data_IF_258200482787
#
_entry.id   IF_258200482787
#
_cell.length_a   1.000
_cell.length_b   1.000
_cell.length_c   1.000
_cell.angle_alpha   90.00
_cell.angle_beta   90.00
_cell.angle_gamma   90.00
#
_symmetry.space_group_name_H-M   'P 1'
#
loop_
_entity.id
_entity.type
_entity.pdbx_description
1 polymer ?
#
# COMPACT_ATOMS: atom_id res chain seq x y z
N UNK A 1 5.58 -4.65 -32.75
CA UNK A 1 5.94 -5.08 -31.62
C UNK A 1 7.69 -5.01 -31.48
N UNK A 2 7.94 -3.81 -31.20
CA UNK A 2 9.62 -3.87 -31.08
C UNK A 2 10.03 -4.74 -29.92
N UNK A 3 11.45 -5.31 -30.67
CA UNK A 3 11.92 -6.53 -29.97
C UNK A 3 12.52 -5.87 -28.82
N UNK A 4 12.36 -5.99 -27.98
CA UNK A 4 13.34 -5.51 -26.61
C UNK A 4 14.17 -5.95 -26.30
N UNK A 5 15.61 -5.48 -26.47
CA UNK A 5 16.74 -5.80 -26.72
C UNK A 5 17.08 -5.13 -24.73
N UNK A 6 17.69 -6.54 -24.32
CA UNK A 6 18.15 -6.30 -23.03
C UNK A 6 19.63 -6.59 -22.84
N UNK A 7 20.61 -7.08 -23.80
CA UNK A 7 21.77 -7.62 -23.99
C UNK A 7 22.85 -6.47 -24.91
N UNK A 8 23.73 -5.94 -24.45
CA UNK A 8 24.15 -4.69 -25.38
C UNK A 8 25.97 -5.31 -25.43
N UNK A 9 26.52 -4.78 -26.68
CA UNK A 9 27.75 -4.26 -26.13
C UNK A 9 28.13 -3.08 -26.18
N UNK A 10 27.70 -2.33 -26.30
CA UNK A 10 28.67 -1.61 -25.81
C UNK A 10 27.13 -0.37 -25.27
N UNK A 11 27.66 1.06 -24.67
CA UNK A 11 26.48 2.49 -24.32
C UNK A 11 25.73 2.59 -25.75
N UNK A 12 26.46 2.65 -26.81
CA UNK A 12 26.00 3.09 -27.92
C UNK A 12 25.02 2.03 -28.52
N UNK A 13 24.81 0.78 -28.42
CA UNK A 13 24.19 0.24 -28.60
C UNK A 13 22.55 0.13 -28.07
N UNK A 14 22.87 0.66 -26.73
CA UNK A 14 21.71 0.75 -25.47
C UNK A 14 20.98 2.18 -26.27
N UNK A 15 21.82 3.33 -26.46
CA UNK A 15 21.30 4.52 -26.78
C UNK A 15 20.46 4.55 -28.02
N UNK A 16 21.07 3.53 -28.85
CA UNK A 16 20.58 3.50 -30.09
C UNK A 16 18.76 2.85 -30.20
N UNK A 17 18.67 2.08 -28.90
CA UNK A 17 17.49 1.91 -28.88
C UNK A 17 16.14 2.73 -28.54
N UNK A 18 16.77 3.92 -28.39
CA UNK A 18 15.87 4.79 -28.35
C UNK A 18 15.17 5.77 -29.37
N UNK A 19 14.48 5.03 -30.19
CA UNK A 19 13.66 5.52 -31.32
C UNK A 19 12.45 5.71 -30.99
N UNK A 20 11.85 5.85 -29.70
CA UNK A 20 10.86 6.23 -29.10
C UNK A 20 10.95 7.10 -28.38
N UNK A 21 10.40 8.35 -27.44
CA UNK A 21 10.44 9.59 -26.85
C UNK A 21 10.91 8.80 -25.47
N UNK A 22 9.82 7.71 -25.12
CA UNK A 22 10.08 7.32 -24.02
C UNK A 22 11.03 6.23 -23.66
N UNK A 23 11.27 5.94 -22.33
CA UNK A 23 12.12 4.70 -22.23
C UNK A 23 11.69 3.36 -22.03
N UNK A 24 12.04 2.77 -23.12
CA UNK A 24 10.92 1.08 -23.35
C UNK A 24 11.71 0.44 -22.03
N UNK A 25 12.57 0.92 -20.92
CA UNK A 25 12.80 -0.29 -19.72
C UNK A 25 12.10 0.58 -18.67
N UNK A 26 11.79 1.88 -18.43
CA UNK A 26 10.93 2.17 -17.39
C UNK A 26 9.54 1.59 -17.36
N UNK A 27 8.75 1.34 -16.60
CA UNK A 27 7.40 1.16 -15.71
C UNK A 27 6.60 2.71 -16.03
N UNK A 28 6.94 3.49 -15.91
CA UNK A 28 6.37 4.87 -16.03
C UNK A 28 7.16 5.78 -17.80
N UNK A 29 6.09 5.98 -18.28
CA UNK A 29 7.01 6.63 -19.29
C UNK A 29 7.84 7.66 -18.90
N UNK A 30 8.57 8.01 -19.11
CA UNK A 30 10.11 8.90 -19.05
C UNK A 30 10.77 8.90 -20.06
N UNK A 31 11.32 10.33 -20.54
CA UNK A 31 12.10 10.66 -21.71
C UNK A 31 13.16 9.68 -21.59
N UNK A 32 13.85 9.07 -22.53
CA UNK A 32 14.76 8.00 -22.77
C UNK A 32 15.96 9.06 -23.07
N UNK A 33 16.63 9.74 -22.31
CA UNK A 33 17.66 10.60 -22.67
C UNK A 33 19.00 9.51 -22.12
N UNK A 34 20.31 9.82 -22.62
CA UNK A 34 21.50 8.88 -22.44
C UNK A 34 22.00 9.21 -20.36
N UNK A 35 21.64 10.64 -20.25
CA UNK A 35 21.72 10.60 -18.73
C UNK A 35 20.86 9.78 -17.98
N UNK A 36 19.64 9.75 -18.51
CA UNK A 36 18.50 8.83 -17.80
C UNK A 36 18.91 7.64 -17.83
N UNK A 37 19.63 6.60 -18.86
CA UNK A 37 19.65 5.59 -19.31
C UNK A 37 21.13 5.31 -18.11
N UNK A 38 21.99 6.12 -18.02
CA UNK A 38 23.29 6.38 -17.27
C UNK A 38 23.01 5.65 -15.64
N UNK A 39 21.69 6.84 -15.44
CA UNK A 39 21.43 7.00 -13.90
C UNK A 39 20.32 5.65 -13.53
N UNK A 40 19.86 5.42 -14.17
CA UNK A 40 18.88 4.51 -13.90
C UNK A 40 19.03 2.55 -14.73
N UNK A 41 19.65 2.53 -15.83
CA UNK A 41 19.94 1.55 -16.41
C UNK A 41 20.64 0.63 -16.13
N UNK A 42 21.98 1.42 -16.51
CA UNK A 42 23.05 1.26 -16.90
C UNK A 42 23.92 0.56 -15.30
N UNK A 43 23.34 1.47 -14.35
CA UNK A 43 23.74 1.39 -13.14
C UNK A 43 23.88 0.36 -12.42
N UNK A 44 22.50 -0.86 -12.76
CA UNK A 44 22.28 -2.15 -12.44
C UNK A 44 22.60 -3.28 -13.54
N UNK A 45 23.76 -2.66 -14.73
CA UNK A 45 24.22 -3.76 -15.68
C UNK A 45 24.82 -4.52 -15.08
N UNK A 46 24.72 -6.01 -15.54
CA UNK A 46 25.87 -6.82 -15.65
C UNK A 46 26.50 -6.83 -16.47
N UNK A 47 27.52 -6.70 -16.17
CA UNK A 47 29.05 -7.06 -17.43
C UNK A 47 29.70 -8.51 -17.63
N UNK A 48 29.55 -9.03 -18.79
CA UNK A 48 30.54 -10.53 -18.74
C UNK A 48 31.07 -10.29 -20.09
N UNK A 49 31.48 -11.54 -20.56
CA UNK A 49 32.08 -11.82 -21.86
C UNK A 49 31.95 -13.02 -21.98
N UNK A 50 31.46 -12.74 -23.10
CA UNK A 50 30.68 -14.00 -23.89
C UNK A 50 31.21 -14.23 -24.85
N UNK A 51 31.89 -15.56 -25.40
CA UNK A 51 33.19 -15.66 -26.45
C UNK A 51 34.18 -14.69 -26.69
N UNK A 52 34.67 -14.08 -25.74
CA UNK A 52 35.54 -12.87 -25.54
C UNK A 52 34.78 -11.83 -26.09
N UNK A 53 33.73 -11.63 -26.19
CA UNK A 53 32.89 -10.24 -26.41
C UNK A 53 32.73 -9.65 -25.36
N UNK A 54 32.98 -8.53 -24.86
CA UNK A 54 32.25 -8.21 -23.82
C UNK A 54 31.18 -7.43 -24.07
N UNK A 55 30.08 -8.10 -23.15
CA UNK A 55 28.52 -7.31 -23.26
C UNK A 55 27.79 -6.88 -21.74
N UNK A 56 26.75 -6.75 -21.98
CA UNK A 56 26.42 -6.32 -20.29
C UNK A 56 24.68 -6.90 -20.50
N UNK A 57 23.79 -7.02 -19.75
CA UNK A 57 22.79 -7.35 -19.77
C UNK A 57 21.99 -5.96 -18.79
N UNK A 58 20.52 -5.46 -18.93
CA UNK A 58 19.82 -4.80 -18.06
C UNK A 58 19.08 -5.25 -17.09
N UNK A 59 18.77 -5.17 -16.34
CA UNK A 59 17.29 -5.58 -15.75
C UNK A 59 15.74 -5.29 -16.68
N UNK A 60 15.04 -5.78 -17.12
CA UNK A 60 13.63 -5.69 -17.95
C UNK A 60 13.07 -5.45 -16.94
N UNK A 61 11.23 -4.90 -17.28
CA UNK A 61 10.06 -4.62 -16.46
C UNK A 61 9.00 -5.14 -17.31
N UNK A 62 9.61 -6.02 -18.52
CA UNK A 62 8.40 -6.86 -18.93
C UNK A 62 7.08 -7.78 -18.70
N UNK A 63 6.40 -7.95 -19.06
CA UNK A 63 5.03 -8.39 -18.51
C UNK A 63 5.13 -10.15 -18.26
N UNK A 64 6.37 -10.85 -18.28
CA UNK A 64 6.59 -12.39 -18.67
C UNK A 64 7.63 -12.24 -17.20
N UNK A 65 8.00 -11.08 -16.14
CA UNK A 65 8.38 -11.25 -14.56
C UNK A 65 7.74 -11.54 -14.26
N UNK A 66 6.00 -11.98 -14.48
CA UNK A 66 4.76 -12.32 -13.07
C UNK A 66 4.64 -11.45 -12.37
N UNK A 67 5.21 -10.55 -11.63
CA UNK A 67 5.24 -10.05 -10.48
C UNK A 67 5.42 -8.52 -9.93
N UNK A 68 5.44 -7.94 -11.58
CA UNK A 68 5.77 -6.40 -11.08
C UNK A 68 6.74 -5.67 -10.47
N UNK A 69 8.05 -7.15 -10.43
CA UNK A 69 9.39 -6.38 -10.30
C UNK A 69 10.35 -6.30 -11.47
N UNK A 70 11.74 -6.17 -11.31
CA UNK A 70 12.53 -6.15 -12.28
C UNK A 70 12.98 -7.39 -12.53
N UNK A 71 13.10 -7.85 -13.38
CA UNK A 71 13.69 -9.18 -13.84
C UNK A 71 15.11 -9.73 -15.24
N UNK A 72 15.04 -10.61 -15.33
CA UNK A 72 16.65 -10.78 -15.99
C UNK A 72 16.31 -11.48 -16.99
N UNK A 73 16.35 -11.49 -18.49
CA UNK A 73 16.46 -12.40 -19.36
C UNK A 73 17.51 -13.00 -19.85
N UNK A 74 17.66 -14.23 -19.54
CA UNK A 74 18.63 -15.28 -20.08
C UNK A 74 19.01 -14.97 -21.55
N UNK A 75 20.71 -14.28 -21.91
CA UNK A 75 20.60 -14.71 -23.54
C UNK A 75 20.78 -16.09 -24.14
N UNK A 76 21.11 -16.74 -23.49
CA UNK A 76 21.67 -18.34 -23.61
C UNK A 76 20.56 -19.50 -23.86
N UNK A 77 19.73 -19.45 -22.78
CA UNK A 77 18.27 -19.84 -22.42
C UNK A 77 17.11 -19.68 -22.27
N UNK A 78 17.05 -18.38 -22.60
CA UNK A 78 15.76 -17.74 -22.27
C UNK A 78 15.13 -17.47 -20.93
N UNK A 79 15.87 -18.27 -19.57
CA UNK A 79 15.31 -18.35 -19.06
C UNK A 79 15.09 -17.01 -18.06
N UNK A 80 14.27 -16.54 -17.40
CA UNK A 80 13.74 -15.19 -16.87
C UNK A 80 14.01 -15.35 -14.98
N UNK A 81 14.86 -14.43 -14.52
CA UNK A 81 15.44 -14.62 -13.60
C UNK A 81 15.30 -12.63 -12.38
N UNK A 82 14.60 -13.35 -11.86
CA UNK A 82 13.88 -12.20 -10.61
C UNK A 82 15.06 -11.33 -9.79
N UNK A 83 16.25 -11.90 -9.62
CA UNK A 83 17.07 -11.32 -8.54
C UNK A 83 18.75 -11.74 -9.19
N UNK A 84 19.77 -10.45 -9.08
CA UNK A 84 20.42 -10.12 -9.60
C UNK A 84 21.54 -11.38 -9.35
N UNK A 85 21.23 -11.58 -8.11
CA UNK A 85 22.39 -12.77 -7.61
C UNK A 85 21.88 -13.74 -8.08
N UNK A 86 20.96 -14.43 -8.43
CA UNK A 86 20.54 -15.55 -9.19
C UNK A 86 20.62 -15.71 -11.07
N UNK A 87 20.55 -14.31 -11.44
CA UNK A 87 21.48 -14.28 -12.56
C UNK A 87 22.65 -14.24 -13.24
N UNK A 88 24.11 -13.73 -11.86
CA UNK A 88 25.13 -14.02 -11.71
C UNK A 88 25.47 -15.36 -12.01
N UNK A 89 24.80 -16.01 -11.13
CA UNK A 89 25.23 -17.52 -11.09
C UNK A 89 24.70 -17.94 -12.24
N UNK A 90 23.61 -18.16 -12.78
CA UNK A 90 23.11 -18.25 -13.93
C UNK A 90 23.74 -18.08 -15.02
N UNK A 91 24.07 -17.01 -15.05
CA UNK A 91 25.39 -17.02 -16.41
C UNK A 91 26.18 -17.11 -16.65
N UNK A 92 26.64 -17.14 -15.00
CA UNK A 92 28.46 -17.96 -14.96
C UNK A 92 27.94 -19.76 -15.52
N UNK A 93 27.04 -19.96 -14.96
CA UNK A 93 27.11 -21.36 -15.42
C UNK A 93 26.59 -21.88 -16.60
N UNK A 94 26.69 -21.03 -17.90
CA UNK A 94 26.94 -21.24 -19.23
C UNK A 94 28.16 -21.03 -19.33
N UNK A 95 29.18 -21.06 -18.15
CA UNK A 95 30.65 -20.69 -18.93
C UNK A 95 31.02 -19.37 -19.29
N UNK A 96 30.35 -18.13 -19.12
CA UNK A 96 30.69 -17.05 -19.40
C UNK A 96 31.06 -16.41 -18.21
N UNK A 97 32.31 -15.60 -18.23
CA UNK A 97 33.55 -15.03 -17.34
C UNK A 97 32.62 -13.44 -16.84
N UNK A 98 32.03 -13.42 -15.95
CA UNK A 98 32.08 -11.85 -15.52
C UNK A 98 32.94 -11.54 -15.30
N UNK A 99 32.85 -9.93 -15.70
CA UNK A 99 33.60 -8.67 -15.55
C UNK A 99 33.76 -7.38 -14.45
N UNK A 100 34.29 -6.80 -13.98
CA UNK A 100 34.41 -6.09 -12.96
C UNK A 100 33.89 -4.66 -14.33
N UNK A 101 32.95 -4.45 -14.19
CA UNK A 101 32.98 -2.89 -14.89
C UNK A 101 31.54 -1.88 -14.17
N UNK A 102 32.62 -1.80 -12.86
CA UNK A 102 31.51 -0.71 -11.93
C UNK A 102 32.29 -0.38 -10.65
N UNK A 103 33.80 -0.03 -10.94
CA UNK A 103 34.93 1.32 -10.28
C UNK A 103 35.02 2.15 -10.95
N UNK A 104 34.13 3.02 -11.14
CA UNK A 104 34.23 3.94 -11.82
C UNK A 104 33.38 5.39 -10.86
N UNK A 105 33.92 5.82 -10.00
CA UNK A 105 33.75 7.15 -9.01
C UNK A 105 32.52 7.79 -9.81
N UNK A 106 31.31 7.69 -8.87
CA UNK A 106 30.45 9.02 -9.34
C UNK A 106 29.97 8.62 -7.69
N UNK A 107 30.75 9.84 -6.93
CA UNK A 107 30.12 10.23 -5.46
C UNK A 107 28.89 10.26 -5.47
N UNK A 108 28.34 10.30 -3.33
CA UNK A 108 27.12 10.38 -3.10
C UNK A 108 26.90 11.82 -2.97
N UNK A 109 26.37 12.30 -4.08
CA UNK A 109 25.43 13.72 -4.04
C UNK A 109 24.70 13.12 -2.82
N UNK A 110 25.41 13.93 -1.74
CA UNK A 110 24.49 13.91 -0.05
C UNK A 110 24.18 14.97 0.30
N UNK A 111 23.49 15.90 -0.22
CA UNK A 111 22.80 16.90 -0.08
C UNK A 111 20.77 16.92 0.12
N UNK A 112 20.85 17.55 1.41
CA UNK A 112 19.61 17.05 1.84
C UNK A 112 18.83 16.02 2.66
N UNK A 113 19.32 16.05 4.05
CA UNK A 113 18.35 16.20 5.03
C UNK A 113 19.26 15.96 6.50
N UNK A 114 19.69 17.43 6.79
CA UNK A 114 20.74 17.67 7.96
C UNK A 114 18.88 19.01 8.25
N UNK A 115 18.28 18.26 9.24
CA UNK A 115 17.73 18.93 10.47
C UNK A 115 16.59 17.66 11.35
N UNK A 116 16.95 17.72 12.34
CA UNK A 116 16.94 16.97 13.70
C UNK A 116 17.60 15.90 13.77
N UNK A 117 19.08 16.60 13.87
CA UNK A 117 19.91 16.42 15.40
C UNK A 117 19.72 17.34 16.14
N UNK A 118 18.76 17.44 17.24
CA UNK A 118 18.90 18.15 18.37
C UNK A 118 18.24 17.47 19.54
N UNK A 119 18.44 16.94 20.92
CA UNK A 119 17.56 16.77 21.75
C UNK A 119 16.47 15.74 22.11
N UNK A 120 17.01 14.46 23.46
CA UNK A 120 17.32 14.95 24.29
C UNK A 120 18.16 13.66 25.44
N UNK A 121 19.11 13.87 26.15
CA UNK A 121 19.78 12.96 26.57
C UNK A 121 18.82 13.15 27.99
N UNK A 122 18.39 11.64 28.51
CA UNK A 122 19.08 11.58 30.62
C UNK A 122 18.83 10.41 30.59
N UNK A 123 20.31 9.46 31.65
CA UNK A 123 20.13 8.80 32.40
C UNK A 123 19.21 7.52 32.56
N UNK A 124 20.06 6.64 33.06
CA UNK A 124 21.18 6.27 33.92
C UNK A 124 21.55 4.76 34.11
N UNK A 125 22.67 4.40 34.19
CA UNK A 125 23.04 3.17 34.79
C UNK A 125 23.32 1.74 34.89
N UNK A 126 24.80 1.47 34.52
CA UNK A 126 25.61 0.31 34.63
C UNK A 126 24.92 -1.18 35.34
N UNK A 127 25.38 -1.87 34.24
CA UNK A 127 26.58 -3.03 34.55
C UNK A 127 27.28 -3.66 33.80
N UNK A 128 28.84 -3.46 33.98
CA UNK A 128 29.74 -4.98 33.02
C UNK A 128 29.53 -5.87 33.40
N UNK A 129 30.06 -6.51 31.81
CA UNK A 129 30.51 -7.69 32.10
C UNK A 129 31.26 -8.17 30.78
N UNK A 130 32.46 -7.92 30.32
CA UNK A 130 33.21 -8.82 28.73
C UNK A 130 33.45 -9.76 29.01
N UNK A 131 33.73 -10.41 27.73
CA UNK A 131 34.12 -11.52 27.56
C UNK A 131 33.07 -12.61 27.03
N UNK A 132 33.29 -13.05 25.38
CA UNK A 132 34.18 -13.52 24.76
C UNK A 132 33.58 -13.60 23.13
N UNK A 133 34.59 -13.07 22.26
CA UNK A 133 34.43 -13.45 20.58
C UNK A 133 33.26 -14.80 19.98
N UNK A 134 32.97 -13.91 19.18
CA UNK A 134 32.39 -14.01 17.88
C UNK A 134 30.82 -13.64 16.83
N UNK A 135 31.21 -12.96 15.87
CA UNK A 135 30.22 -12.40 15.40
C UNK A 135 28.75 -11.92 15.50
N UNK A 136 28.91 -10.61 15.73
CA UNK A 136 27.60 -9.65 15.62
C UNK A 136 26.43 -9.80 15.23
N UNK A 137 26.17 -10.90 16.37
CA UNK A 137 24.38 -10.58 16.47
C UNK A 137 23.71 -10.06 17.10
N UNK A 138 22.54 -9.20 16.28
CA UNK A 138 21.88 -8.44 18.09
C UNK A 138 20.60 -9.15 18.05
N UNK A 139 20.32 -8.94 19.13
CA UNK A 139 19.55 -9.63 20.04
C UNK A 139 18.37 -8.91 20.81
N UNK A 140 17.16 -9.19 20.10
CA UNK A 140 15.57 -8.20 20.49
C UNK A 140 15.73 -9.05 22.21
N UNK A 141 15.30 -7.97 22.87
CA UNK A 141 15.01 -7.52 24.52
C UNK A 141 13.98 -8.43 25.05
N UNK A 142 13.16 -8.36 23.72
CA UNK A 142 11.32 -8.51 24.56
C UNK A 142 11.18 -10.37 24.03
N UNK A 143 12.16 -10.83 23.00
CA UNK A 143 11.80 -12.16 22.99
C UNK A 143 12.91 -12.68 22.22
N UNK A 144 14.09 -12.62 22.69
CA UNK A 144 15.35 -13.69 22.72
C UNK A 144 15.80 -13.64 21.02
N UNK A 145 15.27 -13.47 19.85
CA UNK A 145 15.39 -13.71 18.45
C UNK A 145 16.53 -12.87 18.29
N UNK A 146 17.69 -13.54 17.85
CA UNK A 146 18.81 -12.96 17.18
C UNK A 146 18.72 -12.55 15.82
N UNK A 147 19.31 -11.48 15.26
CA UNK A 147 19.26 -10.86 13.84
C UNK A 147 20.98 -10.15 13.57
N UNK A 148 21.33 -10.59 12.29
CA UNK A 148 22.33 -10.35 11.90
C UNK A 148 22.72 -8.72 11.45
N UNK A 149 21.34 -8.22 11.26
CA UNK A 149 21.78 -6.43 11.36
C UNK A 149 20.33 -5.86 12.19
N UNK A 150 20.81 -4.60 12.61
CA UNK A 150 20.20 -4.18 13.17
C UNK A 150 18.85 -3.54 12.50
N UNK A 151 18.51 -3.16 11.66
CA UNK A 151 17.44 -2.52 10.39
C UNK A 151 16.94 -4.74 10.51
N UNK A 152 16.92 -5.64 10.47
CA UNK A 152 16.02 -6.25 10.74
C UNK A 152 15.73 -6.48 12.09
N UNK A 153 16.47 -6.54 13.07
CA UNK A 153 16.00 -6.18 14.47
C UNK A 153 14.92 -5.08 14.91
N UNK A 154 15.00 -3.73 14.50
CA UNK A 154 14.47 -2.61 14.57
C UNK A 154 13.12 -3.13 13.69
N UNK A 155 12.89 -4.25 12.57
CA UNK A 155 11.68 -3.92 11.68
C UNK A 155 11.07 -5.62 12.75
N UNK A 156 11.87 -6.57 13.22
CA UNK A 156 11.31 -7.41 13.92
C UNK A 156 10.71 -6.54 15.50
N UNK A 157 11.13 -5.87 16.26
CA UNK A 157 10.99 -4.91 17.41
C UNK A 157 9.50 -4.30 17.26
N UNK A 158 9.45 -3.89 15.86
CA UNK A 158 8.57 -2.89 15.52
C UNK A 158 6.86 -3.95 15.04
N UNK A 159 7.29 -5.04 14.65
CA UNK A 159 6.21 -6.10 13.73
C UNK A 159 5.80 -6.67 14.87
N UNK A 160 6.64 -7.29 16.01
CA UNK A 160 6.26 -8.13 16.87
C UNK A 160 5.98 -7.75 18.36
N UNK A 161 6.61 -6.44 18.55
CA UNK A 161 6.49 -6.12 20.06
C UNK A 161 5.52 -4.45 19.93
N UNK A 162 5.85 -3.95 19.01
CA UNK A 162 4.86 -2.86 18.89
C UNK A 162 3.81 -2.67 18.67
N UNK A 163 3.24 -3.84 19.18
CA UNK A 163 1.64 -4.47 18.69
C UNK A 163 0.39 -3.63 19.68
N UNK A 164 0.62 -2.94 20.06
CA UNK A 164 -0.51 -2.09 21.13
C UNK A 164 -0.85 -0.73 20.57
N UNK A 165 -0.03 -0.27 19.44
CA UNK A 165 -0.05 1.26 18.62
C UNK A 165 -1.83 1.00 17.72
N UNK A 166 -1.49 -0.02 17.17
CA UNK A 166 -2.42 -0.33 15.82
C UNK A 166 -3.90 -0.76 16.50
N UNK A 167 -4.96 -0.45 16.33
CA UNK A 167 -7.07 -0.37 16.74
C UNK A 167 -6.72 -1.96 16.81
N UNK A 168 -7.90 -2.36 17.15
CA UNK A 168 -8.18 -3.98 16.77
C UNK A 168 -9.94 -3.62 17.32
N UNK A 169 -10.80 -3.81 16.13
CA UNK A 169 -12.05 -3.86 16.75
C UNK A 169 -13.22 -5.07 16.47
N UNK A 170 -13.63 -5.46 17.57
CA UNK A 170 -14.49 -6.66 17.32
C UNK A 170 -15.51 -5.93 16.47
N UNK A 171 -16.41 -6.43 15.13
CA UNK A 171 -17.56 -5.92 14.55
C UNK A 171 -18.52 -6.75 14.49
N UNK A 172 -18.28 -8.59 14.98
CA UNK A 172 -19.48 -9.53 14.88
C UNK A 172 -18.67 -10.30 16.28
N UNK A 173 -19.43 -9.82 17.17
CA UNK A 173 -19.57 -10.99 18.22
C UNK A 173 -19.57 -12.50 17.81
N UNK A 174 -20.49 -12.62 17.12
CA UNK A 174 -21.38 -13.54 17.32
C UNK A 174 -20.48 -14.77 16.37
N UNK A 175 -20.46 -14.24 15.55
CA UNK A 175 -19.29 -14.66 14.05
C UNK A 175 -18.07 -14.56 14.47
N UNK A 176 -17.37 -14.20 15.80
CA UNK A 176 -16.07 -13.50 16.04
C UNK A 176 -15.10 -13.00 15.43
N UNK A 177 -15.80 -12.15 14.50
CA UNK A 177 -15.05 -11.45 13.05
C UNK A 177 -14.28 -10.14 13.73
N UNK A 178 -13.47 -9.80 13.30
CA UNK A 178 -12.36 -8.57 14.50
C UNK A 178 -11.65 -7.95 12.97
N UNK A 179 -11.83 -6.72 13.07
CA UNK A 179 -11.14 -5.78 12.20
C UNK A 179 -9.57 -4.75 12.43
N UNK A 180 -8.16 -5.22 11.46
CA UNK A 180 -7.67 -4.27 11.93
C UNK A 180 -6.94 -3.51 10.90
N UNK A 181 -6.16 -2.86 11.07
CA UNK A 181 -5.23 -2.10 9.66
C UNK A 181 -4.13 -3.36 9.18
N UNK A 182 -4.09 -3.62 7.79
CA UNK A 182 -3.43 -4.61 7.02
C UNK A 182 -1.33 -4.45 7.43
N UNK A 183 -1.40 -2.94 7.32
CA UNK A 183 -0.07 -2.67 7.65
C UNK A 183 0.30 -1.85 9.11
N UNK A 184 0.90 -1.90 9.40
CA UNK A 184 1.15 -0.75 11.35
C UNK A 184 1.21 0.30 10.35
N UNK A 185 1.95 1.15 9.40
CA UNK A 185 2.01 2.14 8.71
C UNK A 185 1.65 2.59 7.44
N UNK A 186 1.15 3.73 7.16
CA UNK A 186 0.58 3.94 6.41
C UNK A 186 -1.14 4.40 6.30
N UNK A 187 -1.67 3.99 4.97
CA UNK A 187 -3.12 3.85 5.11
C UNK A 187 -3.65 2.64 5.72
N UNK A 188 -4.69 3.10 6.98
CA UNK A 188 -4.83 2.03 7.43
C UNK A 188 -6.03 1.58 6.73
N UNK A 189 -5.50 0.25 5.59
CA UNK A 189 -6.20 0.27 5.47
C UNK A 189 -7.09 -1.29 6.10
N UNK A 190 -8.22 -1.43 6.24
CA UNK A 190 -8.59 -2.23 7.36
C UNK A 190 -8.47 -4.02 6.34
N UNK A 191 -8.30 -4.83 7.37
CA UNK A 191 -8.82 -6.37 7.02
C UNK A 191 -9.14 -7.20 7.80
N UNK A 192 -10.42 -8.09 7.96
CA UNK A 192 -10.75 -8.95 8.84
C UNK A 192 -9.64 -9.91 9.12
N UNK A 193 -10.30 -10.52 10.28
CA UNK A 193 -9.87 -11.53 11.17
C UNK A 193 -10.62 -12.59 11.66
N UNK A 194 -10.81 -14.28 12.01
CA UNK A 194 -11.77 -14.76 12.46
C UNK A 194 -11.02 -15.06 13.69
N UNK A 195 -11.47 -14.64 15.02
CA UNK A 195 -10.56 -15.91 15.90
C UNK A 195 -12.15 -16.17 16.95
N UNK A 196 -11.71 -17.25 17.08
CA UNK A 196 -12.90 -18.22 18.63
C UNK A 196 -11.55 -19.15 18.89
N UNK A 197 -11.69 -19.73 19.77
CA UNK A 197 -10.90 -20.62 20.43
C UNK A 197 -12.43 -21.88 21.20
N UNK A 198 -13.06 -21.60 21.42
CA UNK A 198 -14.61 -21.98 21.55
C UNK A 198 -14.92 -22.62 20.18
N UNK A 199 -14.95 -22.58 18.99
CA UNK A 199 -14.90 -22.56 17.74
C UNK A 199 -14.10 -23.20 16.55
N UNK A 200 -12.37 -23.12 17.28
CA UNK A 200 -11.34 -23.96 16.60
C UNK A 200 -11.03 -22.96 15.52
N UNK A 201 -11.21 -21.56 15.38
CA UNK A 201 -11.31 -20.58 14.06
C UNK A 201 -9.99 -20.06 14.63
N UNK A 202 -8.75 -20.07 13.81
CA UNK A 202 -8.10 -19.03 13.68
C UNK A 202 -7.44 -18.42 12.45
N UNK A 203 -7.96 -17.62 11.76
CA UNK A 203 -8.17 -17.13 10.45
C UNK A 203 -7.75 -15.47 9.80
N UNK A 204 -7.38 -15.02 8.84
CA UNK A 204 -6.18 -13.86 9.12
C UNK A 204 -7.13 -13.59 7.31
N UNK A 205 -7.54 -12.55 7.10
CA UNK A 205 -7.77 -12.43 5.43
C UNK A 205 -6.63 -12.69 4.59
N UNK A 206 -5.40 -12.42 5.36
CA UNK A 206 -3.82 -11.88 4.78
C UNK A 206 -3.08 -13.66 4.09
N UNK A 207 -2.89 -13.95 3.19
CA UNK A 207 -2.85 -15.01 2.51
C UNK A 207 -1.22 -15.65 3.36
N UNK A 208 -0.18 -14.40 3.33
CA UNK A 208 0.73 -14.30 3.75
C UNK A 208 0.94 -14.57 5.67
N UNK A 209 -0.01 -14.45 6.14
CA UNK A 209 -0.58 -14.54 7.19
C UNK A 209 -0.69 -16.10 7.48
N UNK A 210 -1.22 -17.27 6.33
CA UNK A 210 -1.88 -18.34 6.58
C UNK A 210 -0.53 -19.35 6.09
N UNK A 211 0.46 -18.68 4.91
CA UNK A 211 1.46 -18.97 4.78
C UNK A 211 2.41 -19.20 6.33
N UNK A 212 2.72 -18.23 6.76
CA UNK A 212 3.34 -17.87 8.15
C UNK A 212 2.74 -18.81 9.39
N UNK A 213 1.82 -19.47 9.33
CA UNK A 213 0.98 -20.22 10.63
C UNK A 213 1.34 -21.57 10.02
N UNK A 214 1.15 -21.95 8.49
CA UNK A 214 1.27 -23.01 8.11
C UNK A 214 2.85 -23.48 8.16
N UNK A 215 3.72 -22.63 7.73
CA UNK A 215 5.06 -22.88 8.24
C UNK A 215 5.56 -23.05 9.56
N UNK A 216 4.97 -22.53 10.54
CA UNK A 216 5.51 -22.59 12.05
C UNK A 216 4.75 -24.04 12.64
N UNK A 217 3.51 -24.30 12.10
CA UNK A 217 3.00 -25.72 12.28
C UNK A 217 4.07 -26.85 11.78
N UNK A 218 4.82 -26.73 10.30
CA UNK A 218 5.35 -27.40 9.88
C UNK A 218 6.62 -27.50 10.46
N UNK A 219 7.12 -26.49 11.46
CA UNK A 219 8.26 -26.45 11.67
C UNK A 219 7.99 -26.70 13.51
N UNK A 220 6.94 -27.54 14.11
CA UNK A 220 6.78 -27.95 15.41
C UNK A 220 6.44 -26.81 16.28
N UNK A 221 5.34 -25.39 15.55
CA UNK A 221 5.20 -24.61 16.29
C UNK A 221 3.36 -24.52 15.94
N UNK A 222 2.48 -25.45 16.01
CA UNK A 222 1.06 -25.30 15.64
C UNK A 222 0.31 -24.53 16.02
N UNK A 223 0.31 -24.22 17.30
CA UNK A 223 -0.39 -23.07 17.71
C UNK A 223 0.20 -21.24 17.18
N UNK A 224 1.17 -21.19 16.77
CA UNK A 224 1.73 -20.06 16.84
C UNK A 224 1.12 -18.86 15.42
N UNK A 225 -0.03 -18.42 16.21
CA UNK A 225 -0.50 -16.89 15.83
C UNK A 225 -0.04 -16.36 15.01
N UNK A 226 -0.51 -15.68 13.89
CA UNK A 226 0.22 -14.30 13.17
C UNK A 226 0.02 -13.21 13.74
N UNK A 227 0.98 -12.14 13.72
CA UNK A 227 0.74 -10.82 14.17
C UNK A 227 -0.66 -10.45 14.57
N UNK A 228 -1.75 -10.59 13.58
CA UNK A 228 -2.79 -9.88 13.10
C UNK A 228 -3.87 -10.81 14.42
N UNK A 229 -3.65 -12.14 14.74
CA UNK A 229 -4.32 -12.66 15.36
C UNK A 229 -4.06 -12.86 16.68
N UNK A 230 -2.58 -12.62 17.12
CA UNK A 230 -2.24 -11.66 18.57
C UNK A 230 -2.93 -10.80 19.35
N UNK A 231 -3.27 -9.78 18.06
CA UNK A 231 -3.69 -8.51 18.35
C UNK A 231 -5.47 -8.52 18.98
N UNK A 232 -6.31 -9.45 18.29
CA UNK A 232 -7.59 -10.04 18.93
C UNK A 232 -7.09 -10.27 20.12
N UNK A 233 -6.26 -10.31 21.17
CA UNK A 233 -6.73 -9.84 22.49
C UNK A 233 -6.54 -8.34 23.09
N UNK A 234 -6.44 -7.88 22.65
CA UNK A 234 -6.36 -6.16 22.85
C UNK A 234 -7.55 -5.32 22.22
N UNK A 235 -8.52 -6.23 21.54
CA UNK A 235 -9.88 -6.06 20.82
C UNK A 235 -10.99 -5.68 21.67
N UNK A 236 -10.76 -3.52 20.53
CA UNK A 236 -12.08 -3.05 21.84
C UNK A 236 -13.37 -4.15 21.35
N UNK A 237 -14.04 -3.99 22.82
CA UNK A 237 -15.69 -4.65 22.56
C UNK A 237 -16.33 -4.09 21.36
N UNK A 238 -17.28 -5.17 20.73
CA UNK A 238 -18.22 -4.52 19.77
C UNK A 238 -18.94 -3.67 20.07
N UNK A 239 -19.36 -2.58 19.69
CA UNK A 239 -20.22 -1.70 19.78
C UNK A 239 -21.16 -1.63 18.00
N UNK A 240 -22.53 -1.84 18.74
CA UNK A 240 -23.28 -1.51 17.58
C UNK A 240 -23.35 -0.63 16.57
N UNK A 241 -23.13 -0.33 15.37
CA UNK A 241 -23.71 0.49 14.75
C UNK A 241 -25.04 1.31 14.75
N UNK A 242 -24.90 2.35 14.56
CA UNK A 242 -26.77 2.89 14.29
C UNK A 242 -27.34 2.11 13.00
N UNK A 243 -28.58 1.30 13.28
CA UNK A 243 -29.69 1.01 12.75
C UNK A 243 -30.21 1.85 11.34
N UNK A 244 -29.86 0.84 10.04
CA UNK A 244 -30.29 1.63 8.65
C UNK A 244 -31.82 1.67 8.63
N UNK A 245 -32.26 3.49 8.47
CA UNK A 245 -33.72 3.56 8.25
C UNK A 245 -34.14 3.73 7.51
N UNK A 246 -35.15 3.21 7.09
CA UNK A 246 -35.76 2.91 5.99
C UNK A 246 -36.73 4.45 5.21
N UNK A 247 -36.75 5.54 5.84
CA UNK A 247 -36.97 6.23 5.37
C UNK A 247 -35.70 7.01 4.92
N UNK A 248 -34.54 7.29 4.89
CA UNK A 248 -33.25 7.46 4.75
C UNK A 248 -33.18 6.78 2.94
N UNK A 249 -33.55 5.90 2.84
CA UNK A 249 -33.03 4.82 1.89
C UNK A 249 -34.30 5.48 0.74
N UNK A 250 -35.63 5.66 1.11
CA UNK A 250 -36.17 6.71 0.09
C UNK A 250 -36.22 7.56 0.25
N UNK A 251 -35.36 8.73 0.84
CA UNK A 251 -34.58 9.82 0.77
C UNK A 251 -33.77 10.08 -0.43
N UNK A 252 -32.42 9.12 -0.57
CA UNK A 252 -31.53 8.43 -1.39
C UNK A 252 -32.56 8.55 -2.55
N UNK A 253 -32.96 7.64 -2.46
CA UNK A 253 -34.36 7.16 -4.12
C UNK A 253 -34.44 8.31 -4.29
N UNK A 254 -35.79 9.06 -3.81
CA UNK A 254 -35.84 10.48 -4.13
C UNK A 254 -34.91 11.49 -4.92
N UNK A 255 -33.52 11.20 -3.81
CA UNK A 255 -32.32 12.75 -4.80
C UNK A 255 -31.77 11.86 -5.66
N UNK A 256 -32.15 10.96 -6.29
CA UNK A 256 -31.68 9.99 -7.24
C UNK A 256 -29.70 9.77 -6.95
N UNK A 257 -29.95 9.40 -5.62
CA UNK A 257 -28.76 8.93 -5.20
C UNK A 257 -28.78 7.31 -5.78
N UNK A 258 -29.59 6.81 -5.82
CA UNK A 258 -29.72 4.93 -6.17
C UNK A 258 -30.87 5.29 -6.98
N UNK A 259 -31.26 3.93 -7.32
CA UNK A 259 -31.99 3.73 -8.55
C UNK A 259 -32.96 3.10 -7.41
N UNK A 260 -34.75 2.94 -7.98
CA UNK A 260 -35.21 2.26 -7.13
C UNK A 260 -35.05 0.99 -6.98
N UNK A 261 -34.32 0.12 -8.18
CA UNK A 261 -34.10 -0.99 -7.96
C UNK A 261 -32.93 -0.97 -7.36
N UNK A 262 -31.52 -0.39 -7.30
CA UNK A 262 -30.73 -0.20 -5.96
C UNK A 262 -31.55 -0.21 -4.60
N UNK A 263 -32.21 0.46 -4.32
CA UNK A 263 -32.59 0.56 -3.25
C UNK A 263 -33.38 -0.74 -2.34
N UNK A 264 -34.25 -0.98 -3.04
CA UNK A 264 -35.03 -2.61 -3.02
C UNK A 264 -34.11 -3.38 -2.82
N UNK A 265 -32.76 -3.45 -3.51
CA UNK A 265 -31.99 -4.51 -3.45
C UNK A 265 -30.90 -4.35 -2.19
N UNK A 266 -30.62 -3.17 -1.59
CA UNK A 266 -30.04 -3.00 -0.47
C UNK A 266 -31.10 -3.28 0.73
N UNK A 267 -32.66 -2.92 0.70
CA UNK A 267 -33.40 -3.12 1.52
C UNK A 267 -33.12 -4.71 1.68
N UNK A 268 -33.32 -5.39 0.95
CA UNK A 268 -33.69 -7.22 1.00
C UNK A 268 -32.15 -7.45 1.64
N UNK A 269 -31.11 -7.42 1.10
CA UNK A 269 -29.89 -7.54 2.10
C UNK A 269 -29.72 -7.30 3.36
N UNK A 270 -30.46 -5.64 3.35
CA UNK A 270 -30.17 -5.76 4.94
C UNK A 270 -31.05 -6.16 6.24
N UNK A 271 -32.72 -6.59 5.17
CA UNK A 271 -33.51 -7.89 6.24
C UNK A 271 -33.02 -8.73 6.17
N UNK A 272 -32.20 -9.00 5.31
CA UNK A 272 -31.86 -10.83 5.35
C UNK A 272 -30.41 -10.65 6.47
N UNK A 273 -29.70 -9.22 6.63
CA UNK A 273 -28.60 -9.43 7.60
C UNK A 273 -29.50 -9.31 8.90
N UNK A 274 -30.28 -8.51 9.40
CA UNK A 274 -30.96 -8.57 10.33
C UNK A 274 -31.73 -9.85 10.70
N UNK A 275 -32.43 -10.62 9.91
CA UNK A 275 -32.59 -11.91 9.94
C UNK A 275 -31.99 -12.94 10.80
N UNK A 276 -30.80 -13.03 10.64
CA UNK A 276 -29.32 -13.30 10.41
C UNK A 276 -28.80 -12.91 12.15
N UNK A 277 -29.51 -11.76 12.94
CA UNK A 277 -29.09 -11.14 13.55
C UNK A 277 -27.50 -10.36 13.65
N UNK A 278 -27.18 -9.72 12.51
CA UNK A 278 -25.84 -9.06 11.81
C UNK A 278 -25.82 -8.36 11.53
N UNK A 279 -24.73 -7.35 11.58
CA UNK A 279 -25.35 -5.86 10.95
C UNK A 279 -24.61 -6.31 9.17
N UNK A 280 -25.99 -5.22 8.36
CA UNK A 280 -25.37 -5.57 7.26
C UNK A 280 -24.08 -4.27 7.03
N UNK A 281 -24.13 -3.68 7.43
CA UNK A 281 -22.97 -2.32 7.68
C UNK A 281 -22.67 -1.88 8.64
N UNK A 282 -20.96 -2.36 8.51
CA UNK A 282 -20.38 -1.76 9.99
C UNK A 282 -19.49 -0.93 9.28
N UNK A 283 -19.75 0.35 9.71
CA UNK A 283 -18.75 1.62 9.69
C UNK A 283 -17.82 1.26 10.15
N UNK A 284 -15.94 1.44 9.97
CA UNK A 284 -14.88 0.97 10.82
C UNK A 284 -14.49 2.61 10.78
N UNK A 285 -14.40 2.78 12.16
CA UNK A 285 -13.55 4.10 12.59
C UNK A 285 -12.92 3.62 14.20
N UNK A 286 -11.62 3.76 13.86
CA UNK A 286 -10.72 4.02 14.42
C UNK A 286 -10.66 4.42 15.83
N UNK A 287 -11.40 5.46 15.88
CA UNK A 287 -11.12 5.95 17.28
C UNK A 287 -11.83 7.30 16.89
N UNK A 288 -11.94 8.46 18.22
CA UNK A 288 -13.44 9.54 18.11
C UNK A 288 -12.78 10.47 17.47
N UNK A 289 -12.15 10.86 16.91
CA UNK A 289 -11.23 12.08 16.31
C UNK A 289 -10.28 11.38 14.35
N UNK A 290 -10.72 10.54 13.98
CA UNK A 290 -10.62 9.25 12.89
C UNK A 290 -11.34 10.06 11.38
N UNK A 291 -12.70 10.65 11.62
CA UNK A 291 -13.21 10.86 10.76
C UNK A 291 -12.58 11.97 9.49
N UNK A 292 -11.95 13.01 10.88
CA UNK A 292 -11.74 14.23 10.24
C UNK A 292 -10.16 14.16 9.56
N UNK A 293 -9.11 13.46 10.21
CA UNK A 293 -8.03 12.91 9.67
C UNK A 293 -7.70 11.64 8.87
N UNK A 294 -8.71 11.13 8.38
CA UNK A 294 -8.63 9.81 7.23
C UNK A 294 -9.43 10.63 5.93
N UNK A 295 -8.62 10.22 5.04
CA UNK A 295 -8.87 10.66 3.62
C UNK A 295 -9.45 9.83 3.30
N UNK A 296 -9.70 7.67 3.57
CA UNK A 296 -10.99 7.06 3.95
C UNK A 296 -11.45 7.08 4.54
N UNK A 297 -12.59 6.53 4.38
CA UNK A 297 -13.82 5.92 5.37
C UNK A 297 -13.68 4.65 4.88
N UNK A 298 -14.24 3.24 5.52
CA UNK A 298 -13.94 2.15 5.35
C UNK A 298 -15.46 1.58 5.96
N UNK A 299 -16.17 0.53 5.01
CA UNK A 299 -17.02 -0.10 6.07
C UNK A 299 -16.63 -1.71 5.53
N UNK A 300 -16.91 -2.32 6.78
CA UNK A 300 -17.48 -4.37 6.73
C UNK A 300 -18.95 -4.02 5.87
N UNK A 301 -18.52 -4.89 5.09
CA UNK A 301 -20.64 -5.30 4.62
C UNK A 301 -20.86 -6.74 4.56
N UNK A 302 -21.73 -7.35 4.63
CA UNK A 302 -22.26 -8.54 5.14
C UNK A 302 -22.38 -8.78 3.63
N UNK A 303 -22.05 -10.05 2.90
CA UNK A 303 -22.45 -10.00 1.85
C UNK A 303 -23.11 -11.34 1.85
N UNK A 304 -23.94 -12.38 2.64
CA UNK A 304 -24.44 -13.10 2.56
C UNK A 304 -23.40 -14.97 1.95
N UNK A 305 -22.44 -14.25 1.27
CA UNK A 305 -21.88 -15.01 0.60
C UNK A 305 -19.97 -15.80 0.95
N UNK A 306 -19.56 -16.74 0.11
CA UNK A 306 -18.11 -17.31 0.86
C UNK A 306 -17.50 -17.53 -0.56
N UNK A 307 -16.51 -16.56 -0.57
CA UNK A 307 -16.12 -16.33 -1.75
C UNK A 307 -14.51 -15.30 -1.36
N UNK A 308 -13.43 -15.65 -2.64
CA UNK A 308 -12.05 -15.36 -2.53
C UNK A 308 -12.14 -13.84 -2.19
N UNK A 309 -13.17 -12.81 -2.32
CA UNK A 309 -13.09 -11.90 -2.47
C UNK A 309 -13.82 -11.21 -1.06
N UNK A 310 -14.73 -12.14 0.06
CA UNK A 310 -14.99 -12.13 1.32
C UNK A 310 -15.45 -13.52 2.10
N UNK A 311 -14.43 -13.55 2.44
CA UNK A 311 -13.62 -15.44 3.12
C UNK A 311 -14.57 -15.46 4.46
N UNK A 312 -14.82 -14.08 5.13
CA UNK A 312 -15.59 -14.47 6.17
C UNK A 312 -17.26 -13.94 6.26
N UNK A 313 -17.82 -13.75 5.01
CA UNK A 313 -19.13 -13.57 4.71
C UNK A 313 -19.28 -11.90 4.85
N UNK A 314 -18.29 -11.26 4.49
CA UNK A 314 -18.09 -9.98 4.60
C UNK A 314 -16.91 -9.24 3.76
N UNK A 315 -17.44 -8.55 2.92
CA UNK A 315 -16.41 -7.32 1.94
C UNK A 315 -16.04 -5.73 2.18
N UNK A 316 -15.15 -5.46 1.95
CA UNK A 316 -15.03 -4.17 2.63
C UNK A 316 -14.80 -3.33 1.45
N UNK A 317 -15.87 -2.33 2.08
CA UNK A 317 -16.32 -1.15 1.21
C UNK A 317 -14.97 0.15 1.47
N UNK A 318 -14.67 1.31 0.71
CA UNK A 318 -13.97 2.09 1.09
C UNK A 318 -14.52 3.57 0.30
N UNK A 319 -14.62 4.80 0.69
CA UNK A 319 -14.80 5.77 0.03
C UNK A 319 -13.97 7.05 0.42
N UNK A 320 -13.32 6.99 -0.69
CA UNK A 320 -12.47 8.61 -0.48
C UNK A 320 -12.99 9.58 -0.45
N UNK A 321 -12.89 10.26 0.78
CA UNK A 321 -13.88 11.67 1.09
C UNK A 321 -13.82 12.68 -0.32
N UNK A 322 -11.89 12.82 -0.59
CA UNK A 322 -11.59 13.91 -1.26
C UNK A 322 -11.75 14.23 -2.83
N UNK A 323 -11.40 12.39 -2.75
CA UNK A 323 -11.99 12.13 -4.86
C UNK A 323 -13.14 11.89 -4.65
N UNK A 324 -14.30 11.28 -4.13
CA UNK A 324 -15.73 11.14 -4.03
C UNK A 324 -15.95 9.61 -4.85
N UNK A 325 -14.38 9.14 -4.22
CA UNK A 325 -14.79 7.66 -5.11
C UNK A 325 -15.19 6.48 -4.14
N UNK A 326 -16.04 5.49 -4.54
CA UNK A 326 -16.21 4.22 -4.25
C UNK A 326 -15.22 2.85 -4.24
N UNK A 327 -15.47 2.20 -3.49
CA UNK A 327 -14.23 0.79 -4.05
C UNK A 327 -14.91 0.20 -3.57
N UNK A 328 -14.77 -1.48 -4.05
CA UNK A 328 -15.44 -2.40 -3.04
C UNK A 328 -14.33 -3.71 -3.73
N UNK A 329 -14.33 -4.57 -2.74
CA UNK A 329 -13.71 -5.63 -3.49
C UNK A 329 -14.34 -6.81 -3.96
N UNK A 330 -16.17 -6.89 -3.92
CA UNK A 330 -16.28 -7.38 -4.70
C UNK A 330 -15.70 -8.27 -6.24
N UNK A 331 -16.20 -9.17 -6.52
CA UNK A 331 -16.41 -9.20 -7.83
C UNK A 331 -16.82 -8.56 -9.28
N UNK A 332 -16.21 -7.64 -9.84
CA UNK A 332 -17.33 -6.49 -10.36
C UNK A 332 -16.91 -5.16 -9.69
N UNK A 333 -16.42 -5.19 -8.41
CA UNK A 333 -16.20 -3.71 -7.45
C UNK A 333 -15.58 -2.89 -7.60
N UNK A 334 -14.81 -2.69 -9.15
CA UNK A 334 -14.12 -1.36 -10.13
C UNK A 334 -14.84 -0.33 -9.97
N UNK A 335 -14.83 0.00 -10.86
CA UNK A 335 -15.69 1.21 -11.63
C UNK A 335 -17.46 1.42 -11.43
N UNK A 336 -17.63 0.22 -11.24
CA UNK A 336 -19.27 -0.40 -11.34
C UNK A 336 -19.93 0.14 -10.16
N UNK A 337 -20.46 0.14 -9.77
CA UNK A 337 -22.09 0.57 -8.39
C UNK A 337 -22.36 -1.13 -8.32
N UNK A 338 -22.28 -1.50 -7.51
CA UNK A 338 -22.80 -2.67 -6.60
C UNK A 338 -23.64 -2.90 -5.36
N UNK A 339 -24.21 -3.27 -4.75
CA UNK A 339 -24.95 -2.80 -3.78
C UNK A 339 -24.20 -2.85 -2.39
N UNK A 340 -22.99 -3.40 -2.05
CA UNK A 340 -22.31 -2.99 -1.39
C UNK A 340 -21.80 -1.90 -0.91
N UNK A 341 -21.55 -1.19 -2.29
CA UNK A 341 -21.08 0.39 -2.44
C UNK A 341 -22.33 0.90 -1.49
N UNK A 342 -23.62 0.94 -2.29
CA UNK A 342 -24.84 1.25 -2.47
C UNK A 342 -25.20 1.48 -0.43
N UNK A 343 -25.04 -0.04 0.04
CA UNK A 343 -25.55 0.07 1.56
C UNK A 343 -24.49 0.65 2.20
N UNK A 344 -22.95 1.24 1.87
CA UNK A 344 -22.02 1.80 2.63
C UNK A 344 -22.56 3.30 2.34
N UNK A 345 -22.99 3.90 1.23
CA UNK A 345 -23.59 5.19 0.65
C UNK A 345 -24.84 5.39 1.66
N UNK A 346 -25.86 4.35 1.66
CA UNK A 346 -26.65 4.13 2.72
C UNK A 346 -26.34 4.66 4.16
N UNK A 347 -25.59 4.00 4.37
CA UNK A 347 -24.96 4.34 6.18
C UNK A 347 -24.23 5.72 5.81
N UNK A 348 -23.97 5.92 5.08
CA UNK A 348 -23.26 7.46 5.06
C UNK A 348 -23.68 8.68 4.87
N UNK A 349 -24.75 8.59 3.96
CA UNK A 349 -26.39 9.58 3.25
C UNK A 349 -27.24 9.54 5.34
N UNK A 350 -27.44 8.62 5.97
CA UNK A 350 -27.88 8.61 6.99
C UNK A 350 -27.16 9.52 8.17
N UNK A 351 -25.97 8.96 8.39
CA UNK A 351 -25.28 9.44 9.88
C UNK A 351 -24.23 10.39 9.39
N UNK A 352 -23.55 10.66 8.26
CA UNK A 352 -22.96 12.16 7.74
C UNK A 352 -23.38 12.45 6.61
N UNK A 353 -24.24 13.13 6.19
CA UNK A 353 -24.75 13.29 5.05
C UNK A 353 -23.47 14.67 4.27
N UNK A 354 -23.09 15.78 5.24
CA UNK A 354 -22.35 16.28 5.16
C UNK A 354 -20.66 15.66 4.22
N UNK A 355 -20.78 14.61 4.31
CA UNK A 355 -19.67 14.17 3.38
C UNK A 355 -20.20 14.20 1.97
N UNK A 356 -20.84 13.54 1.85
CA UNK A 356 -21.23 13.60 0.48
C UNK A 356 -21.90 14.61 -0.40
N UNK A 357 -22.16 15.62 0.35
CA UNK A 357 -22.62 17.15 0.03
C UNK A 357 -21.08 17.60 -0.01
N UNK A 358 -20.51 17.88 -1.09
CA UNK A 358 -19.34 19.08 -2.11
C UNK A 358 -18.87 19.00 -3.18
N UNK A 359 -20.02 18.43 -4.29
CA UNK A 359 -19.64 18.26 -5.85
C UNK A 359 -19.46 20.25 -6.27
N UNK A 360 -19.43 21.21 -5.07
CA UNK A 360 -19.13 22.62 -5.83
C UNK A 360 -18.52 23.20 -5.07
N UNK A 361 -17.60 23.50 -4.08
CA UNK A 361 -16.95 24.49 -3.43
C UNK A 361 -15.54 24.82 -3.37
N UNK A 362 -14.77 23.26 -4.28
CA UNK A 362 -12.93 23.70 -4.14
C UNK A 362 -13.01 24.28 -5.60
N UNK A 363 -13.93 25.36 -5.88
CA UNK A 363 -12.86 26.29 -6.62
C UNK A 363 -13.23 27.60 -6.08
N UNK A 364 -14.04 27.98 -4.67
CA UNK A 364 -14.37 29.19 -3.88
C UNK A 364 -13.03 29.55 -3.44
N UNK A 365 -12.71 28.60 -2.39
CA UNK A 365 -11.27 28.84 -1.53
C UNK A 365 -10.05 28.84 -2.25
N UNK A 366 -9.42 28.56 -3.75
CA UNK A 366 -8.63 28.76 -4.08
C UNK A 366 -9.20 30.31 -5.25
N UNK A 367 -10.46 30.82 -5.43
CA UNK A 367 -10.46 31.95 -5.67
C UNK A 367 -10.19 32.99 -4.54
N UNK A 368 -10.33 32.89 -3.46
CA UNK A 368 -10.20 34.09 -2.47
C UNK A 368 -8.52 34.19 -1.96
N UNK A 369 -7.96 32.78 -2.45
CA UNK A 369 -6.49 33.45 -2.52
C UNK A 369 -5.85 33.41 -3.95
N UNK A 370 -6.96 34.01 -5.25
CA UNK A 370 -6.09 34.69 -6.19
C UNK A 370 -6.77 36.00 -6.15
N UNK A 371 -8.12 36.58 -5.71
CA UNK A 371 -8.26 37.84 -5.22
C UNK A 371 -7.47 38.42 -4.33
N UNK A 372 -6.92 37.77 -3.27
CA UNK A 372 -5.56 38.74 -2.86
C UNK A 372 -4.24 38.41 -3.07
N UNK A 373 -4.47 37.79 -4.05
CA UNK A 373 -3.00 38.12 -5.16
C UNK A 373 -3.33 39.23 -6.29
N UNK A 374 -4.73 39.06 -6.59
CA UNK A 374 -4.84 40.34 -7.93
C UNK A 374 -4.66 41.73 -7.63
N UNK A 375 -5.81 41.91 -5.81
CA UNK A 375 -5.36 43.12 -5.77
C UNK A 375 -4.18 43.41 -5.16
N UNK A 376 -3.37 42.51 -4.72
CA UNK A 376 -1.69 43.21 -4.24
C UNK A 376 -0.89 43.01 -5.92
N UNK A 377 -1.23 42.98 -6.77
CA UNK A 377 -0.45 42.79 -8.16
C UNK A 377 -0.93 43.92 -8.96
N UNK A 378 -2.49 44.82 -8.38
CA UNK A 378 -2.77 45.84 -9.21
C UNK A 378 -2.66 47.06 -8.58
N UNK A 379 -2.18 47.07 -7.06
CA UNK A 379 -1.27 48.31 -6.18
C UNK A 379 0.20 48.21 -6.76
N UNK A 380 0.71 47.41 -7.36
CA UNK A 380 2.01 47.53 -7.73
C UNK A 380 2.25 47.79 -9.28
N UNK A 381 1.07 47.94 -10.07
CA UNK A 381 1.27 48.08 -11.43
C UNK A 381 0.64 49.96 -11.64
N UNK A 382 0.01 49.99 -10.41
CA UNK A 382 -0.20 51.71 -10.51
C UNK A 382 0.67 52.44 -9.94
N UNK A 383 2.07 52.18 -9.78
CA UNK A 383 3.61 52.87 -9.25
C UNK A 383 4.70 52.91 -10.46
N UNK A 384 3.85 52.29 -11.50
CA UNK A 384 5.19 52.10 -12.78
C UNK A 384 4.41 52.85 -13.70
N UNK A 385 3.56 53.64 -13.91
CA UNK A 385 2.72 54.17 -15.16
C UNK A 385 2.85 55.79 -14.75
N UNK A 386 3.54 56.23 -14.67
CA UNK A 386 3.66 57.74 -14.25
C UNK A 386 5.15 58.30 -15.42
N UNK A 387 4.90 57.90 -16.92
CA UNK A 387 6.10 58.42 -17.24
C UNK A 387 5.74 58.30 -19.09
N UNK A 388 5.42 59.37 -19.69
CA UNK A 388 4.94 59.96 -21.20
C UNK A 388 3.82 59.54 -21.94
N UNK A 389 3.03 60.15 -21.81
CA UNK A 389 2.72 61.66 -22.24
C UNK A 389 3.25 62.01 -23.61
N UNK A 390 2.25 62.13 -24.85
CA UNK A 390 2.56 62.53 -25.86
C UNK A 390 2.95 61.92 -27.39
N UNK A 391 2.45 61.10 -27.79
CA UNK A 391 2.07 61.33 -29.68
C UNK A 391 0.77 60.53 -30.49
#
# INVERSE_FOLDING_TARGET
>A
MTDRRFVFVNEEELFGMMKDIDCLYCRIPVIGSKHHLKKRHLRFAIHYKDSDIGKFSIPCYCSDGGHGRSHWHCPMCKKILQRTKDFRIHIHNHGVKMTDKSTAELEPTAVLLQTLQSNNNNNSSHNNNEDTTSSGKLTCQKCGVYFTTASNLRRHERLQHDQDQQPMLCIDAKKAIYVTPKDLHGPRVPIHIRKSFALQILLCELEECWDFMKTQAQNGNPGKECRHLVRTNHARAYTMPPPLCVISLEEMTHKNLLSKAEGEECQQMNSKACSEGVDCVYPILWGEQDLLLERCIYFSVHTGLKDKWCQFGRTRVSFDIRSKVWKCQCEGGGDHSCVHKCLSMWWLFQERPELLENTIEITVERVDLIEEVVMNAEDANKMSTEVDELC
#
